data_IF_299179109859
#
_entry.id   IF_299179109859
#
_cell.length_a   1.000
_cell.length_b   1.000
_cell.length_c   1.000
_cell.angle_alpha   90.00
_cell.angle_beta   90.00
_cell.angle_gamma   90.00
#
_symmetry.space_group_name_H-M   'P 1'
#
loop_
_entity.id
_entity.type
_entity.pdbx_description
1 polymer ?
#
# COMPACT_ATOMS: atom_id res chain seq x y z
N UNK A 1 0.10 22.20 25.00
CA UNK A 1 1.30 21.62 24.18
C UNK A 1 1.12 21.84 22.66
N UNK A 2 2.60 21.56 22.28
CA UNK A 2 2.55 22.15 20.81
C UNK A 2 2.10 20.64 19.79
N UNK A 3 0.84 20.60 19.18
CA UNK A 3 0.68 19.28 18.60
C UNK A 3 1.52 19.39 17.47
N UNK A 4 2.11 18.16 17.87
CA UNK A 4 3.10 17.65 16.46
C UNK A 4 2.23 17.11 15.08
N UNK A 5 2.77 17.33 13.94
CA UNK A 5 2.04 17.13 12.44
C UNK A 5 1.76 15.38 12.62
N UNK A 6 3.09 15.08 12.89
CA UNK A 6 3.04 13.57 13.09
C UNK A 6 3.36 13.06 14.06
N UNK A 7 3.27 11.44 14.48
CA UNK A 7 3.86 11.47 15.65
C UNK A 7 4.92 10.89 15.44
N UNK A 8 5.75 10.98 17.04
CA UNK A 8 7.37 10.69 17.57
C UNK A 8 7.57 8.83 17.02
N UNK A 9 8.54 8.24 16.23
CA UNK A 9 9.07 7.20 16.66
C UNK A 9 9.95 6.86 17.30
N UNK A 10 10.22 5.70 17.95
CA UNK A 10 11.00 4.98 18.27
C UNK A 10 11.53 3.78 17.98
N UNK A 11 12.81 3.57 17.48
CA UNK A 11 13.69 2.56 16.82
C UNK A 11 14.90 3.15 17.04
N UNK A 12 15.90 1.31 17.23
CA UNK A 12 17.16 1.58 17.71
C UNK A 12 18.10 2.22 16.32
N UNK A 13 17.99 2.09 14.82
CA UNK A 13 18.46 2.22 14.10
C UNK A 13 18.21 3.63 14.18
N UNK A 14 18.79 4.85 13.97
CA UNK A 14 19.06 6.10 13.80
C UNK A 14 18.62 6.25 11.97
N UNK A 15 19.51 5.91 11.10
CA UNK A 15 19.04 5.96 10.26
C UNK A 15 17.85 5.96 9.64
N UNK A 16 17.05 5.20 10.47
CA UNK A 16 15.03 5.14 10.01
C UNK A 16 14.51 6.14 11.02
N UNK A 17 14.92 6.74 11.68
CA UNK A 17 14.36 7.43 12.14
C UNK A 17 14.21 8.99 11.34
N UNK A 18 15.73 9.17 11.06
CA UNK A 18 16.01 10.72 10.08
C UNK A 18 15.57 10.38 8.78
N UNK A 19 15.18 8.88 8.26
CA UNK A 19 14.53 9.28 6.79
C UNK A 19 12.66 9.42 7.37
N UNK A 20 12.48 9.02 8.52
CA UNK A 20 10.80 8.99 8.72
C UNK A 20 11.02 10.44 9.03
N UNK A 21 11.60 11.12 9.95
CA UNK A 21 11.99 12.76 9.81
C UNK A 21 11.70 13.61 8.97
N UNK A 22 12.82 13.06 7.88
CA UNK A 22 13.04 14.04 6.42
C UNK A 22 11.80 13.65 5.78
N UNK A 23 11.12 12.73 5.85
CA UNK A 23 9.80 12.19 5.13
C UNK A 23 9.08 13.17 5.10
N UNK A 24 8.76 13.62 6.34
CA UNK A 24 7.90 14.45 7.08
C UNK A 24 7.75 15.94 6.76
N UNK A 25 9.15 16.66 6.61
CA UNK A 25 9.43 17.35 5.85
C UNK A 25 9.07 17.77 4.21
N UNK A 26 9.21 16.74 3.22
CA UNK A 26 9.47 16.79 2.31
C UNK A 26 8.00 16.51 1.57
N UNK A 27 7.01 15.99 2.61
CA UNK A 27 5.25 15.64 2.39
C UNK A 27 4.85 17.18 2.22
N UNK A 28 5.54 18.17 3.38
CA UNK A 28 4.75 19.49 3.57
C UNK A 28 5.15 20.16 2.27
N UNK A 29 6.29 20.18 1.69
CA UNK A 29 5.87 20.32 0.13
C UNK A 29 5.30 19.82 -0.88
N UNK A 30 4.77 18.92 -0.88
CA UNK A 30 3.76 18.63 -1.43
C UNK A 30 2.42 18.58 -1.51
N UNK A 31 1.88 19.01 -0.03
CA UNK A 31 0.69 19.34 -0.03
C UNK A 31 0.18 21.17 -0.41
N UNK A 32 -0.54 20.99 -0.91
CA UNK A 32 -1.50 22.10 -1.82
C UNK A 32 -1.87 22.52 -0.64
N UNK A 33 -2.29 23.71 -0.28
CA UNK A 33 -3.29 24.68 0.23
C UNK A 33 -4.07 25.55 -0.65
N UNK A 34 -5.54 25.08 -1.40
CA UNK A 34 -6.54 26.20 -2.08
C UNK A 34 -6.18 27.51 -1.06
N UNK A 35 -6.21 28.66 -1.84
CA UNK A 35 -6.71 29.76 -1.55
C UNK A 35 -8.21 29.88 -1.63
N UNK A 36 -8.46 30.62 -0.24
CA UNK A 36 -9.94 30.63 -0.06
C UNK A 36 -10.98 31.57 -0.63
N UNK A 37 -11.90 30.55 -1.41
CA UNK A 37 -13.50 30.74 -1.92
C UNK A 37 -14.14 31.87 -1.04
N UNK A 38 -14.63 32.60 -1.95
CA UNK A 38 -15.95 33.81 -1.44
C UNK A 38 -16.77 32.96 -1.29
N UNK A 39 -17.24 33.10 -0.02
CA UNK A 39 -18.22 32.81 1.54
C UNK A 39 -17.68 31.83 1.88
N UNK A 40 -16.74 31.91 2.64
CA UNK A 40 -16.37 31.48 4.13
C UNK A 40 -16.27 29.37 4.19
N UNK A 41 -16.32 29.11 2.76
CA UNK A 41 -15.83 27.73 2.78
C UNK A 41 -14.09 27.51 2.65
N UNK A 42 -13.96 27.04 3.77
CA UNK A 42 -11.93 26.89 3.06
C UNK A 42 -12.04 25.26 2.83
N UNK A 43 -11.49 25.27 1.57
CA UNK A 43 -11.26 23.77 0.76
C UNK A 43 -10.30 23.36 1.80
N UNK A 44 -10.30 21.91 1.46
CA UNK A 44 -9.07 21.31 2.75
C UNK A 44 -8.00 21.12 1.85
N UNK A 45 -6.81 21.41 2.61
CA UNK A 45 -5.49 21.19 1.86
C UNK A 45 -5.59 19.43 1.26
N UNK A 46 -4.88 19.03 0.24
CA UNK A 46 -4.95 18.27 -0.66
C UNK A 46 -3.31 17.90 -0.91
N UNK A 47 -3.06 16.56 -1.33
CA UNK A 47 -1.52 16.44 -1.73
C UNK A 47 -1.91 15.59 -2.93
N UNK A 48 -0.29 16.07 -3.42
CA UNK A 48 -0.30 16.18 -5.16
C UNK A 48 1.17 16.13 -5.49
N UNK A 49 2.02 15.26 -5.65
CA UNK A 49 3.29 14.64 -6.03
C UNK A 49 3.85 15.99 -7.28
N UNK A 50 2.85 16.09 -8.74
CA UNK A 50 2.44 16.66 -9.66
C UNK A 50 2.31 18.13 -9.59
N UNK A 51 2.62 19.02 -10.00
CA UNK A 51 2.23 20.41 -9.77
C UNK A 51 1.00 20.45 -10.93
N UNK A 52 1.28 19.13 -11.98
CA UNK A 52 0.66 20.08 -13.19
C UNK A 52 -1.12 18.87 -13.36
N UNK A 53 -1.23 17.57 -12.75
CA UNK A 53 -1.93 17.30 -12.57
C UNK A 53 -2.32 16.04 -11.19
N UNK A 54 -3.30 16.06 -10.91
CA UNK A 54 -3.34 14.88 -9.68
C UNK A 54 -3.66 13.41 -10.41
N UNK A 55 -3.03 12.36 -9.64
CA UNK A 55 -2.87 11.10 -10.04
C UNK A 55 -3.70 10.01 -9.29
N UNK A 56 -4.93 9.41 -9.27
CA UNK A 56 -5.20 8.52 -8.74
C UNK A 56 -4.78 7.27 -7.98
N UNK A 57 -3.70 6.44 -8.73
CA UNK A 57 -3.08 5.62 -7.72
C UNK A 57 -1.87 6.52 -6.36
N UNK A 58 -1.20 7.79 -6.80
CA UNK A 58 -1.01 8.70 -5.77
C UNK A 58 -1.93 9.19 -5.02
N UNK A 59 -2.76 9.63 -5.51
CA UNK A 59 -4.09 10.09 -4.56
C UNK A 59 -4.70 8.31 -3.55
N UNK A 60 -4.71 7.53 -4.33
CA UNK A 60 -5.20 6.65 -3.08
C UNK A 60 -4.03 6.08 -2.31
N UNK A 61 -2.59 6.08 -2.74
CA UNK A 61 -1.82 5.31 -1.69
C UNK A 61 -1.19 6.14 -1.11
N UNK A 62 -1.29 7.97 -1.36
CA UNK A 62 -0.80 9.17 -0.24
C UNK A 62 -2.01 8.87 1.00
N UNK A 63 -3.09 8.04 0.96
CA UNK A 63 -4.33 8.06 1.82
C UNK A 63 -3.20 6.95 3.12
N UNK A 64 -2.73 6.42 2.81
CA UNK A 64 -2.26 4.97 3.69
C UNK A 64 -0.87 6.22 4.47
N UNK A 65 -0.16 7.18 4.23
CA UNK A 65 0.82 7.52 5.11
C UNK A 65 -0.05 9.00 5.91
N UNK A 66 -0.81 9.70 4.97
CA UNK A 66 -1.41 10.74 5.26
C UNK A 66 -2.27 10.71 6.59
N UNK A 67 -2.61 9.40 6.50
CA UNK A 67 -3.92 9.02 7.99
C UNK A 67 -2.76 9.33 9.62
N UNK A 68 -1.70 9.20 9.27
CA UNK A 68 -1.13 9.40 10.43
C UNK A 68 -0.01 10.44 10.65
N UNK A 69 -1.12 11.88 9.98
CA UNK A 69 -0.58 13.46 10.26
C UNK A 69 -1.17 13.83 11.06
N UNK A 70 -2.00 13.16 12.20
CA UNK A 70 -2.68 13.68 13.55
C UNK A 70 -3.43 14.60 13.09
N UNK A 71 -4.49 14.57 11.93
CA UNK A 71 -5.90 15.28 11.53
C UNK A 71 -4.94 16.36 10.47
N UNK A 72 -3.86 17.02 10.88
CA UNK A 72 -3.38 18.03 10.25
C UNK A 72 -3.44 18.29 8.57
N UNK A 73 -3.17 16.89 8.24
CA UNK A 73 -3.04 16.52 6.20
C UNK A 73 -4.33 16.04 6.25
N UNK A 74 -5.04 16.53 5.45
CA UNK A 74 -6.21 15.54 4.93
C UNK A 74 -5.52 13.90 4.35
N UNK A 75 -6.08 13.04 4.58
CA UNK A 75 -5.91 11.71 3.55
C UNK A 75 -6.75 11.53 2.73
N UNK A 76 -7.69 12.09 2.65
CA UNK A 76 -9.20 12.27 1.46
C UNK A 76 -9.05 13.77 0.97
N UNK A 77 -8.49 14.22 0.93
CA UNK A 77 -9.06 15.69 0.04
C UNK A 77 -8.39 14.82 -1.78
N UNK A 78 -7.68 14.45 -1.98
CA UNK A 78 -7.29 13.90 -3.30
C UNK A 78 -8.24 13.34 -3.94
N UNK A 79 -8.71 12.23 -3.19
CA UNK A 79 -9.78 11.12 -3.77
C UNK A 79 -11.25 11.79 -3.81
N UNK A 80 -11.11 12.79 -2.92
CA UNK A 80 -12.44 13.59 -2.97
C UNK A 80 -12.57 14.19 -4.19
N UNK A 81 -11.63 15.25 -4.45
CA UNK A 81 -11.53 15.85 -6.25
C UNK A 81 -11.74 14.63 -7.09
N UNK A 82 -10.95 13.75 -7.10
CA UNK A 82 -11.68 12.51 -8.31
C UNK A 82 -13.20 11.85 -8.14
N UNK A 83 -13.71 12.02 -6.91
CA UNK A 83 -15.01 11.72 -6.77
C UNK A 83 -16.03 12.48 -7.33
N UNK A 84 -15.38 13.72 -7.05
CA UNK A 84 -16.03 15.18 -7.40
C UNK A 84 -16.13 15.17 -9.10
N UNK A 85 -15.45 14.40 -9.73
CA UNK A 85 -15.03 13.94 -11.08
C UNK A 85 -15.61 12.90 -11.54
N UNK A 86 -16.57 12.42 -10.93
CA UNK A 86 -17.43 11.46 -11.34
C UNK A 86 -18.50 11.40 -12.23
N UNK A 87 -18.45 10.92 -13.66
CA UNK A 87 -19.28 11.12 -14.74
C UNK A 87 -20.61 10.53 -14.51
N UNK A 88 -21.37 10.56 -15.06
CA UNK A 88 -22.78 9.72 -15.09
C UNK A 88 -23.30 8.63 -15.39
N UNK A 89 -21.56 8.20 -15.86
CA UNK A 89 -21.60 6.77 -16.49
C UNK A 89 -20.88 5.79 -15.33
N UNK A 90 -20.73 7.02 -14.02
CA UNK A 90 -19.88 6.08 -13.24
C UNK A 90 -18.22 6.05 -13.25
N UNK A 91 -17.79 6.43 -14.37
CA UNK A 91 -16.37 6.53 -15.02
C UNK A 91 -15.53 7.43 -13.47
N UNK A 92 -14.21 7.52 -13.52
CA UNK A 92 -13.35 8.39 -13.21
C UNK A 92 -12.15 7.70 -13.67
N UNK A 93 -11.54 8.87 -14.09
CA UNK A 93 -10.66 8.68 -15.00
C UNK A 93 -8.88 8.66 -14.21
N UNK A 94 -8.18 8.15 -14.71
CA UNK A 94 -6.83 8.00 -13.70
C UNK A 94 -5.60 9.19 -13.33
N UNK A 95 -6.24 10.57 -14.10
CA UNK A 95 -5.37 11.88 -14.59
C UNK A 95 -6.34 12.77 -14.47
N UNK A 96 -6.36 14.04 -13.89
CA UNK A 96 -6.92 15.22 -14.41
C UNK A 96 -5.99 16.12 -14.10
N UNK A 97 -5.85 17.50 -14.83
CA UNK A 97 -5.16 18.73 -14.76
C UNK A 97 -5.81 19.36 -13.93
N UNK A 98 -5.16 20.47 -13.49
CA UNK A 98 -5.58 21.28 -12.43
C UNK A 98 -7.33 22.47 -13.18
N UNK A 99 -7.13 22.52 -14.01
CA UNK A 99 -8.69 22.21 -14.98
C UNK A 99 -9.83 21.43 -14.53
N UNK A 100 -9.41 20.61 -14.49
CA UNK A 100 -10.24 19.01 -14.05
C UNK A 100 -11.05 18.76 -15.23
N UNK A 101 -9.83 18.81 -16.45
CA UNK A 101 -10.01 18.14 -17.92
C UNK A 101 -8.86 16.62 -17.57
N UNK A 102 -9.81 15.16 -18.04
CA UNK A 102 -9.40 14.22 -18.27
C UNK A 102 -7.78 14.65 -19.02
N UNK A 103 -6.73 13.59 -18.32
CA UNK A 103 -5.71 13.37 -18.99
C UNK A 103 -5.72 11.96 -19.54
N UNK A 104 -5.62 11.90 -21.18
CA UNK A 104 -5.02 10.14 -21.67
C UNK A 104 -4.28 10.18 -22.03
N UNK A 105 -3.98 9.06 -21.44
CA UNK A 105 -2.18 8.08 -21.81
C UNK A 105 -2.43 7.16 -23.66
N UNK A 106 -1.58 7.58 -24.05
CA UNK A 106 -1.45 6.35 -25.53
C UNK A 106 -2.36 4.95 -25.11
N UNK A 107 -3.32 4.30 -25.16
CA UNK A 107 -3.43 2.83 -25.14
C UNK A 107 -4.45 2.92 -23.96
N UNK A 108 -5.09 3.88 -23.57
CA UNK A 108 -5.51 4.18 -22.26
C UNK A 108 -7.13 5.09 -22.40
N UNK A 109 -7.51 4.93 -23.87
CA UNK A 109 -8.51 5.65 -24.19
C UNK A 109 -9.74 6.02 -23.35
N UNK A 110 -10.14 4.98 -22.21
CA UNK A 110 -11.05 4.97 -21.24
C UNK A 110 -10.39 5.64 -20.26
N UNK A 111 -9.15 6.18 -19.65
CA UNK A 111 -8.52 6.46 -18.82
C UNK A 111 -8.75 6.01 -17.15
N UNK A 112 -8.86 4.36 -17.82
CA UNK A 112 -8.60 3.48 -16.63
C UNK A 112 -7.43 3.44 -15.55
N UNK A 113 -8.08 3.81 -14.13
CA UNK A 113 -6.73 3.25 -13.29
C UNK A 113 -7.06 2.28 -12.89
N UNK A 114 -6.03 1.70 -11.60
CA UNK A 114 -6.34 0.79 -10.50
C UNK A 114 -7.13 1.33 -10.29
N UNK A 115 -7.98 0.21 -9.70
CA UNK A 115 -9.57 -0.64 -8.86
C UNK A 115 -9.23 -0.59 -7.62
N UNK A 116 -8.32 0.98 -6.95
CA UNK A 116 -7.84 0.90 -5.39
C UNK A 116 -8.98 2.12 -4.30
N UNK A 117 -9.54 2.67 -5.08
CA UNK A 117 -10.24 3.89 -4.12
C UNK A 117 -11.02 2.41 -3.02
N UNK A 118 -11.81 1.58 -3.12
CA UNK A 118 -12.27 0.95 -1.83
C UNK A 118 -11.36 0.28 -1.14
N UNK A 119 -10.41 0.03 -1.21
CA UNK A 119 -9.33 -0.14 -0.92
C UNK A 119 -8.61 0.66 0.36
N UNK A 120 -8.62 2.11 -0.38
CA UNK A 120 -7.96 3.35 0.39
C UNK A 120 -9.22 3.59 1.41
N UNK A 121 -10.18 3.69 0.56
CA UNK A 121 -11.17 4.02 1.65
C UNK A 121 -11.75 2.63 2.94
N UNK A 122 -11.72 1.82 2.50
CA UNK A 122 -11.29 0.59 3.54
C UNK A 122 -10.49 0.96 4.79
N UNK A 123 -9.06 1.04 4.29
CA UNK A 123 -7.77 0.92 5.04
C UNK A 123 -8.26 2.62 6.05
N UNK A 124 -8.54 3.73 5.64
CA UNK A 124 -9.09 5.02 5.86
C UNK A 124 -10.30 4.40 7.08
N UNK A 125 -10.88 3.61 6.87
CA UNK A 125 -12.08 3.09 8.07
C UNK A 125 -11.77 2.77 9.20
N UNK A 126 -10.64 1.55 9.03
CA UNK A 126 -9.93 1.12 10.07
C UNK A 126 -9.07 2.37 10.89
N UNK A 127 -8.46 3.15 9.86
CA UNK A 127 -8.05 4.27 11.09
C UNK A 127 -8.51 5.70 11.51
N UNK A 128 -9.82 5.81 10.81
CA UNK A 128 -10.39 7.11 11.32
C UNK A 128 -11.51 6.69 11.88
N UNK A 129 -12.35 5.37 12.15
CA UNK A 129 -13.46 4.92 12.12
C UNK A 129 -14.69 5.63 11.35
N UNK A 130 -14.65 6.34 10.72
CA UNK A 130 -15.86 7.50 9.82
C UNK A 130 -16.77 6.91 9.34
N UNK A 131 -17.61 6.35 10.09
CA UNK A 131 -18.91 5.48 9.51
C UNK A 131 -19.66 6.81 8.88
N UNK A 132 -19.91 7.67 8.37
CA UNK A 132 -20.36 8.95 7.86
C UNK A 132 -19.51 9.49 6.66
N UNK A 133 -18.40 8.86 6.46
CA UNK A 133 -17.76 8.76 5.21
C UNK A 133 -17.95 8.29 4.42
N UNK A 134 -18.23 6.54 4.69
CA UNK A 134 -18.67 5.89 4.44
C UNK A 134 -20.04 5.64 3.55
N UNK A 135 -20.75 6.18 4.27
CA UNK A 135 -22.41 6.54 3.91
C UNK A 135 -21.92 7.42 2.78
N UNK A 136 -21.11 8.27 2.00
CA UNK A 136 -20.72 9.57 1.15
C UNK A 136 -20.10 8.97 0.36
N UNK A 137 -19.44 8.03 0.22
CA UNK A 137 -18.35 7.62 -0.67
C UNK A 137 -18.84 5.65 -1.52
N UNK A 138 -19.68 5.33 -0.41
CA UNK A 138 -20.22 4.01 -1.49
C UNK A 138 -20.85 3.95 -2.22
N UNK A 139 -21.62 4.58 -2.61
CA UNK A 139 -22.38 5.10 -3.72
C UNK A 139 -21.65 5.26 -4.80
N UNK A 140 -20.56 6.34 -4.63
CA UNK A 140 -19.41 6.36 -5.86
C UNK A 140 -18.68 5.33 -5.82
N UNK A 141 -18.28 4.22 -5.06
CA UNK A 141 -17.44 3.33 -5.16
C UNK A 141 -18.38 2.24 -6.22
N UNK A 142 -19.56 1.71 -6.02
CA UNK A 142 -20.49 1.27 -6.33
C UNK A 142 -20.80 1.43 -7.82
N UNK A 143 -20.84 2.74 -8.07
CA UNK A 143 -21.20 3.27 -9.45
C UNK A 143 -19.54 3.38 -10.44
N UNK A 144 -18.60 3.28 -9.51
CA UNK A 144 -16.88 3.08 -10.44
C UNK A 144 -16.80 1.63 -11.05
N UNK A 145 -17.09 0.92 -9.74
CA UNK A 145 -16.91 -0.47 -9.78
C UNK A 145 -17.62 -1.25 -11.09
N UNK A 146 -19.19 -1.02 -11.08
CA UNK A 146 -19.82 -1.29 -12.53
C UNK A 146 -19.47 -0.49 -13.67
N UNK A 147 -19.22 0.43 -13.88
CA UNK A 147 -18.14 1.02 -14.88
C UNK A 147 -17.29 0.27 -15.09
N UNK A 148 -15.89 -0.24 -14.74
CA UNK A 148 -15.21 -0.94 -15.03
C UNK A 148 -15.88 -2.14 -15.76
N UNK A 149 -17.03 -3.10 -14.27
CA UNK A 149 -17.54 -3.65 -14.97
C UNK A 149 -18.03 -4.13 -16.30
N UNK A 150 -18.81 -2.84 -16.59
CA UNK A 150 -19.65 -3.16 -18.15
C UNK A 150 -18.82 -2.67 -19.08
N UNK A 151 -17.32 -2.28 -18.73
CA UNK A 151 -16.37 -1.31 -20.13
C UNK A 151 -14.90 -2.82 -19.96
N UNK A 152 -14.77 -3.45 -19.11
CA UNK A 152 -13.27 -4.40 -19.01
C UNK A 152 -13.22 -5.57 -18.75
N UNK A 153 -15.09 -6.11 -18.24
CA UNK A 153 -15.33 -7.71 -17.70
C UNK A 153 -15.69 -7.98 -19.37
N UNK A 154 -15.00 -9.37 -19.35
CA UNK A 154 -15.59 -10.27 -20.54
C UNK A 154 -15.68 -11.53 -20.33
N UNK A 155 -16.78 -12.69 -21.68
CA UNK A 155 -17.51 -13.71 -21.68
C UNK A 155 -16.64 -14.24 -20.56
N UNK A 156 -15.51 -14.67 -20.35
CA UNK A 156 -15.02 -15.91 -19.43
C UNK A 156 -15.41 -15.11 -17.65
N UNK A 157 -15.80 -14.08 -17.73
CA UNK A 157 -15.30 -13.15 -16.54
C UNK A 157 -14.35 -12.71 -15.80
N UNK A 158 -13.11 -12.66 -16.50
CA UNK A 158 -12.21 -11.86 -16.26
C UNK A 158 -12.27 -10.60 -17.05
N UNK A 159 -11.85 -9.86 -16.39
CA UNK A 159 -11.31 -8.33 -16.46
C UNK A 159 -9.97 -8.77 -18.26
N UNK A 160 -9.99 -7.82 -18.73
CA UNK A 160 -8.97 -7.33 -19.78
C UNK A 160 -8.61 -5.52 -20.32
N UNK A 161 -7.46 -5.73 -19.61
CA UNK A 161 -6.99 -3.98 -20.32
C UNK A 161 -5.24 -4.02 -20.48
N UNK A 162 -5.11 -3.12 -21.34
CA UNK A 162 -3.38 -3.42 -21.59
C UNK A 162 -2.68 -2.49 -20.80
N UNK A 163 -2.40 -3.66 -19.59
CA UNK A 163 -1.48 -2.94 -17.70
C UNK A 163 -0.38 -2.65 -18.61
N UNK A 164 0.76 -2.69 -19.96
CA UNK A 164 1.81 -2.51 -20.25
C UNK A 164 1.90 -1.24 -20.95
N UNK A 165 0.62 -1.10 -22.07
CA UNK A 165 0.55 0.86 -22.42
C UNK A 165 -0.34 1.97 -20.97
N UNK A 166 -0.58 1.00 -19.85
CA UNK A 166 -1.58 1.81 -18.90
C UNK A 166 -0.75 1.93 -17.80
N UNK A 167 0.12 1.15 -17.10
CA UNK A 167 0.96 0.94 -15.99
C UNK A 167 2.66 0.60 -15.93
N UNK A 168 2.54 -0.27 -17.22
CA UNK A 168 4.01 -0.89 -16.89
C UNK A 168 4.98 -0.86 -18.16
N UNK A 169 4.78 -0.09 -18.83
CA UNK A 169 5.88 0.91 -19.86
C UNK A 169 6.98 -0.29 -19.92
N UNK A 170 7.14 -0.92 -21.08
CA UNK A 170 8.14 -2.03 -20.96
C UNK A 170 8.29 -2.92 -21.11
N UNK A 171 7.01 -3.85 -20.12
CA UNK A 171 7.00 -4.79 -19.01
C UNK A 171 7.07 -6.20 -20.30
N UNK A 172 7.96 -7.57 -19.78
CA UNK A 172 8.04 -8.46 -20.80
C UNK A 172 6.57 -9.13 -20.74
N UNK A 173 5.66 -8.84 -20.01
CA UNK A 173 4.08 -9.43 -20.12
C UNK A 173 3.26 -9.03 -21.80
N UNK A 174 4.14 -8.94 -22.49
CA UNK A 174 3.88 -8.25 -24.09
C UNK A 174 2.32 -8.63 -24.91
N UNK A 175 2.12 -10.34 -24.18
CA UNK A 175 0.80 -10.84 -25.03
C UNK A 175 -0.69 -11.06 -23.59
N UNK A 176 -0.19 -10.59 -22.46
CA UNK A 176 -1.30 -10.03 -21.49
C UNK A 176 -2.60 -9.87 -21.87
N UNK A 177 -3.78 -10.33 -22.12
CA UNK A 177 -4.91 -10.01 -22.14
C UNK A 177 -5.68 -9.84 -21.15
N UNK A 178 -5.55 -10.74 -20.16
CA UNK A 178 -6.34 -10.98 -19.02
C UNK A 178 -5.13 -10.57 -17.94
N UNK A 179 -4.96 -9.97 -17.23
CA UNK A 179 -3.76 -9.66 -16.41
C UNK A 179 -4.32 -9.78 -15.20
N UNK A 180 -3.24 -10.42 -14.27
CA UNK A 180 -3.63 -11.06 -12.78
C UNK A 180 -3.61 -9.44 -11.98
N UNK A 181 -2.93 -8.59 -11.91
CA UNK A 181 -2.89 -7.76 -10.86
C UNK A 181 -4.49 -7.32 -11.24
N UNK A 182 -4.91 -6.59 -12.15
CA UNK A 182 -5.86 -6.09 -12.32
C UNK A 182 -7.13 -6.61 -11.79
N UNK A 183 -7.03 -8.01 -12.05
CA UNK A 183 -7.89 -8.99 -11.29
C UNK A 183 -8.31 -9.21 -10.30
N UNK A 184 -7.03 -9.09 -9.53
CA UNK A 184 -6.53 -9.34 -8.57
C UNK A 184 -7.39 -8.06 -7.31
N UNK A 185 -7.19 -6.56 -7.86
CA UNK A 185 -7.28 -5.87 -7.30
C UNK A 185 -8.78 -5.21 -7.72
N UNK A 186 -9.43 -5.67 -8.61
CA UNK A 186 -10.93 -5.61 -8.90
C UNK A 186 -11.43 -6.75 -7.42
N UNK A 187 -10.86 -7.76 -7.60
CA UNK A 187 -11.98 -8.73 -6.16
C UNK A 187 -11.28 -8.07 -4.86
N UNK A 188 -10.38 -7.24 -5.11
CA UNK A 188 -9.99 -6.76 -3.66
C UNK A 188 -10.79 -5.54 -3.55
N UNK A 189 -11.33 -4.68 -4.52
CA UNK A 189 -12.00 -3.65 -4.57
C UNK A 189 -13.40 -3.94 -3.72
N UNK A 190 -13.94 -5.70 -4.93
CA UNK A 190 -15.54 -6.32 -4.29
C UNK A 190 -15.61 -6.16 -3.05
N UNK A 191 -14.32 -7.17 -2.47
CA UNK A 191 -14.06 -7.34 -0.57
C UNK A 191 -14.05 -5.85 -0.09
N UNK A 192 -13.57 -4.88 -0.33
CA UNK A 192 -14.16 -3.82 0.54
C UNK A 192 -15.10 -3.40 0.36
N UNK A 193 -15.91 -3.51 -0.73
CA UNK A 193 -17.02 -2.47 -0.96
C UNK A 193 -18.41 -3.75 -0.26
N UNK A 194 -17.94 -4.70 -0.10
CA UNK A 194 -18.66 -5.77 0.66
C UNK A 194 -18.28 -5.21 2.36
N UNK A 195 -17.47 -5.05 2.77
CA UNK A 195 -17.35 -4.83 4.02
C UNK A 195 -17.74 -3.40 4.77
N UNK A 196 -17.90 -2.64 3.29
CA UNK A 196 -18.14 -1.01 3.78
C UNK A 196 -19.80 -1.34 3.63
N UNK A 197 -20.69 -2.15 2.57
CA UNK A 197 -21.88 -1.66 3.16
C UNK A 197 -22.24 -3.10 3.65
N UNK A 198 -21.47 -3.77 4.57
CA UNK A 198 -21.60 -4.63 5.68
C UNK A 198 -21.78 -3.02 7.35
N UNK A 199 -21.01 -2.62 6.90
CA UNK A 199 -20.78 -1.36 8.00
C UNK A 199 -21.30 -0.79 8.18
N UNK A 200 -22.42 -0.77 7.11
CA UNK A 200 -23.76 0.39 6.60
C UNK A 200 -24.73 -0.63 7.18
N UNK A 201 -24.95 -1.72 7.24
CA UNK A 201 -26.15 -2.77 7.64
C UNK A 201 -26.99 -2.94 6.22
N UNK A 202 -25.75 -2.32 5.22
CA UNK A 202 -26.63 -2.80 3.69
C UNK A 202 -26.20 -4.13 3.19
N UNK A 203 -27.35 -4.94 3.77
CA UNK A 203 -27.32 -6.12 2.95
C UNK A 203 -27.34 -6.93 1.84
N UNK A 204 -28.53 -5.68 0.70
CA UNK A 204 -27.86 -6.35 -0.66
C UNK A 204 -27.06 -5.77 -0.80
N UNK A 205 -26.22 -4.66 -0.80
CA UNK A 205 -25.22 -4.57 -1.53
C UNK A 205 -24.27 -5.42 -1.19
N UNK A 206 -23.77 -5.73 0.20
CA UNK A 206 -23.48 -6.51 0.82
C UNK A 206 -22.68 -8.09 0.05
N UNK A 207 -24.09 -8.44 0.08
CA UNK A 207 -24.48 -10.12 -0.31
C UNK A 207 -23.98 -9.88 -2.24
N UNK A 208 -24.59 -8.91 -2.47
CA UNK A 208 -24.58 -8.43 -4.09
C UNK A 208 -22.80 -8.73 -4.46
N UNK A 209 -22.47 -8.04 -3.86
CA UNK A 209 -20.57 -8.04 -3.74
C UNK A 209 -19.79 -9.09 -3.48
N UNK A 210 -20.37 -9.83 -2.21
CA UNK A 210 -19.94 -11.12 -1.85
C UNK A 210 -20.03 -11.78 -2.77
N UNK A 211 -20.94 -11.99 -3.82
CA UNK A 211 -20.77 -12.43 -4.74
C UNK A 211 -19.94 -12.32 -6.11
N UNK A 212 -19.75 -11.05 -6.16
CA UNK A 212 -18.35 -10.36 -7.29
C UNK A 212 -17.60 -11.21 -6.84
N UNK A 213 -17.44 -11.25 -5.35
CA UNK A 213 -15.80 -11.28 -4.77
C UNK A 213 -15.79 -12.85 -5.40
N UNK A 214 -16.28 -13.87 -4.41
CA UNK A 214 -16.10 -15.15 -4.72
C UNK A 214 -16.35 -15.92 -6.17
N UNK A 215 -17.52 -15.38 -7.16
CA UNK A 215 -16.94 -15.39 -8.25
C UNK A 215 -16.20 -14.83 -9.32
N UNK A 216 -15.47 -14.06 -9.30
CA UNK A 216 -14.02 -13.64 -9.44
C UNK A 216 -12.73 -14.18 -8.96
N UNK A 217 -13.07 -14.41 -7.51
CA UNK A 217 -11.82 -14.96 -6.86
C UNK A 217 -11.81 -16.89 -7.53
N UNK A 218 -12.63 -17.52 -7.88
CA UNK A 218 -12.74 -18.70 -8.27
C UNK A 218 -12.52 -18.71 -9.44
N UNK A 219 -12.70 -17.95 -10.50
CA UNK A 219 -11.94 -17.74 -11.53
C UNK A 219 -10.49 -17.52 -11.77
N UNK A 220 -10.05 -16.39 -10.95
CA UNK A 220 -8.26 -16.78 -10.79
C UNK A 220 -7.50 -17.64 -10.38
N UNK A 221 -8.33 -18.27 -9.07
CA UNK A 221 -7.93 -19.75 -8.86
C UNK A 221 -7.95 -20.67 -9.74
N UNK A 222 -9.05 -20.80 -10.52
CA UNK A 222 -9.05 -21.78 -12.07
C UNK A 222 -8.39 -21.95 -13.10
N UNK A 223 -8.22 -20.17 -13.17
CA UNK A 223 -7.54 -19.81 -14.83
C UNK A 223 -6.41 -19.71 -14.39
N UNK A 224 -5.59 -18.77 -13.31
CA UNK A 224 -4.57 -18.14 -13.85
C UNK A 224 -3.54 -18.23 -12.79
N UNK A 225 -3.65 -19.52 -11.82
CA UNK A 225 -2.66 -20.40 -10.96
C UNK A 225 -2.54 -21.55 -11.62
N UNK A 226 -0.94 -21.86 -11.59
CA UNK A 226 -0.24 -23.47 -12.03
C UNK A 226 -0.19 -23.77 -10.95
N UNK A 227 -0.75 -24.90 -10.73
CA UNK A 227 -0.49 -25.82 -9.76
C UNK A 227 0.68 -26.81 -9.81
N UNK A 228 1.26 -26.96 -11.26
CA UNK A 228 2.98 -27.40 -11.02
C UNK A 228 3.91 -26.19 -10.30
N UNK A 229 3.96 -25.03 -11.11
CA UNK A 229 4.49 -23.85 -10.39
C UNK A 229 4.58 -23.02 -9.50
N UNK A 230 3.16 -23.50 -8.67
CA UNK A 230 2.61 -22.76 -7.89
C UNK A 230 2.85 -21.43 -7.65
N UNK A 231 2.44 -20.81 -8.96
CA UNK A 231 2.47 -19.87 -9.06
C UNK A 231 1.02 -18.90 -10.37
N UNK A 232 0.93 -17.48 -9.63
CA UNK A 232 -0.03 -16.79 -10.26
C UNK A 232 0.39 -16.11 -12.23
N UNK A 233 -0.08 -16.20 -12.96
CA UNK A 233 0.54 -15.88 -14.09
C UNK A 233 -1.10 -14.83 -14.95
N UNK A 234 -0.58 -13.97 -15.80
CA UNK A 234 -1.57 -13.58 -16.69
C UNK A 234 -2.23 -14.56 -17.86
N UNK A 235 -3.00 -14.30 -18.40
CA UNK A 235 -3.18 -15.01 -19.95
C UNK A 235 -3.37 -14.64 -20.94
N UNK A 236 -2.88 -14.94 -22.05
CA UNK A 236 -3.14 -14.43 -22.93
C UNK A 236 -4.78 -14.52 -23.77
N UNK A 237 -5.05 -13.87 -25.07
CA UNK A 237 -6.67 -13.46 -25.32
C UNK A 237 -7.20 -15.08 -25.62
N UNK A 238 -6.68 -16.38 -25.58
CA UNK A 238 -6.71 -17.83 -25.85
C UNK A 238 -6.96 -18.02 -24.62
N UNK A 239 -6.99 -17.33 -23.29
CA UNK A 239 -7.09 -17.99 -21.92
C UNK A 239 -5.63 -18.76 -21.19
N UNK A 240 -4.94 -18.83 -22.15
CA UNK A 240 -3.94 -20.00 -21.76
C UNK A 240 -2.25 -19.10 -20.74
N UNK A 241 -1.89 -19.35 -20.20
CA UNK A 241 -1.24 -19.24 -19.10
C UNK A 241 0.29 -18.72 -20.19
N UNK A 242 0.46 -17.27 -19.59
CA UNK A 242 2.01 -16.87 -19.65
C UNK A 242 2.89 -17.49 -19.02
N UNK A 243 4.13 -18.07 -19.13
CA UNK A 243 4.89 -18.58 -18.31
C UNK A 243 5.98 -17.04 -18.28
N UNK A 244 5.99 -16.35 -17.00
CA UNK A 244 6.28 -15.11 -17.06
C UNK A 244 6.34 -14.74 -15.63
N UNK A 245 7.33 -15.29 -14.90
CA UNK A 245 6.93 -14.99 -13.37
C UNK A 245 7.45 -13.60 -13.34
N UNK A 246 6.36 -12.63 -12.95
CA UNK A 246 6.58 -11.33 -12.78
C UNK A 246 5.94 -10.26 -11.12
N UNK A 247 6.51 -10.01 -10.58
CA UNK A 247 6.16 -9.48 -9.24
C UNK A 247 4.17 -9.63 -9.10
N UNK A 248 3.30 -8.95 -9.94
CA UNK A 248 2.37 -9.11 -10.11
C UNK A 248 1.68 -10.26 -9.84
N UNK A 249 1.92 -11.23 -10.21
CA UNK A 249 1.96 -13.10 -9.65
C UNK A 249 1.27 -12.70 -8.17
N UNK A 250 1.91 -11.87 -7.35
CA UNK A 250 1.59 -12.13 -5.48
C UNK A 250 0.78 -10.69 -5.33
N UNK A 251 0.06 -10.46 -5.81
CA UNK A 251 -1.38 -9.46 -5.89
C UNK A 251 -2.47 -10.14 -5.24
N UNK A 252 -2.44 -11.29 -5.94
CA UNK A 252 -3.21 -12.14 -5.53
C UNK A 252 -3.35 -12.25 -3.65
N UNK A 253 -2.48 -11.85 -3.07
CA UNK A 253 -2.12 -12.10 -1.62
C UNK A 253 -2.89 -11.19 -0.90
N UNK A 254 -3.27 -9.72 -1.90
CA UNK A 254 -3.56 -8.88 -0.83
C UNK A 254 -5.34 -9.03 -1.26
N UNK A 255 -5.66 -10.21 -1.51
CA UNK A 255 -7.29 -10.55 -1.33
C UNK A 255 -7.06 -11.80 -0.21
N UNK A 256 -8.40 -12.22 0.16
CA UNK A 256 -8.17 -14.03 0.21
C UNK A 256 -8.46 -14.78 -0.91
N UNK A 257 -7.66 -14.54 -2.10
CA UNK A 257 -7.52 -15.31 -2.62
C UNK A 257 -6.96 -16.83 -2.69
N UNK A 258 -5.68 -16.84 -2.60
CA UNK A 258 -5.10 -17.77 -2.13
C UNK A 258 -5.59 -18.97 -0.89
N UNK A 259 -5.39 -20.19 -1.07
CA UNK A 259 -5.10 -21.01 0.03
C UNK A 259 -4.05 -20.78 0.97
N UNK A 260 -4.09 -21.23 1.90
CA UNK A 260 -2.66 -21.17 3.06
C UNK A 260 -1.57 -22.46 2.14
N UNK A 261 -2.01 -22.87 1.43
CA UNK A 261 -0.67 -23.86 1.03
C UNK A 261 -0.53 -23.36 -0.24
N UNK A 262 -1.09 -22.06 -0.98
CA UNK A 262 -0.56 -21.75 -2.20
C UNK A 262 -0.09 -20.72 -1.68
N UNK A 263 -0.90 -19.73 -0.45
CA UNK A 263 0.34 -18.73 0.33
C UNK A 263 1.74 -19.56 0.46
N UNK A 264 2.17 -20.46 1.55
CA UNK A 264 3.28 -20.84 1.48
C UNK A 264 4.20 -20.89 0.47
N UNK A 265 3.44 -21.12 -1.01
CA UNK A 265 4.00 -21.55 -2.03
C UNK A 265 4.88 -20.44 -3.09
N UNK A 266 3.75 -19.43 -2.71
CA UNK A 266 4.31 -17.59 -3.21
C UNK A 266 5.34 -17.29 -2.29
N UNK A 267 5.27 -17.24 -1.26
CA UNK A 267 6.24 -16.80 0.16
C UNK A 267 7.42 -17.95 -0.36
N UNK A 268 7.61 -18.83 -0.50
CA UNK A 268 8.87 -19.08 -0.91
C UNK A 268 9.39 -18.29 -2.40
N UNK A 269 8.76 -18.12 -2.88
CA UNK A 269 9.25 -17.38 -4.26
C UNK A 269 9.83 -16.15 -3.87
N UNK A 270 9.01 -15.61 -2.54
CA UNK A 270 9.98 -14.32 -2.56
C UNK A 270 10.57 -14.36 -1.61
N UNK A 271 11.05 -15.32 -0.82
CA UNK A 271 12.11 -15.59 0.05
C UNK A 271 13.49 -16.20 -0.99
N UNK A 272 13.10 -17.06 -1.85
CA UNK A 272 14.53 -17.30 -3.01
C UNK A 272 15.01 -16.22 -3.58
N UNK A 273 16.27 -16.48 -3.42
CA UNK A 273 17.33 -15.20 -4.27
C UNK A 273 17.49 -15.48 -5.43
N UNK A 274 17.15 -17.00 -5.90
CA UNK A 274 16.72 -16.91 -7.00
C UNK A 274 15.66 -16.54 -8.04
N UNK A 275 15.15 -15.89 -7.23
CA UNK A 275 13.47 -15.47 -7.88
C UNK A 275 13.23 -14.34 -7.68
N UNK A 276 12.27 -13.62 -6.22
CA UNK A 276 12.13 -12.20 -5.77
C UNK A 276 13.02 -12.27 -4.60
N UNK A 277 13.36 -12.80 -3.56
CA UNK A 277 14.61 -12.70 -2.68
C UNK A 277 15.36 -11.89 -2.70
N UNK A 278 15.90 -11.13 -4.29
CA UNK A 278 17.05 -10.73 -4.12
C UNK A 278 17.03 -9.77 -3.20
N UNK A 279 18.50 -9.31 -2.87
CA UNK A 279 18.92 -8.53 -1.92
C UNK A 279 18.53 -7.35 -1.75
N UNK A 280 18.28 -6.29 -2.78
CA UNK A 280 16.98 -5.37 -2.77
C UNK A 280 15.77 -6.04 -3.65
N UNK A 281 15.02 -6.56 -2.68
CA UNK A 281 13.75 -7.35 -2.34
C UNK A 281 12.33 -5.99 -3.00
N UNK A 282 11.12 -6.25 -4.04
CA UNK A 282 11.21 -7.42 -4.79
C UNK A 282 11.62 -6.71 -6.40
N UNK A 283 11.98 -7.90 -7.08
CA UNK A 283 12.31 -7.23 -8.36
C UNK A 283 10.94 -7.74 -9.24
N UNK A 284 10.83 -6.85 -10.38
CA UNK A 284 9.74 -6.58 -11.32
C UNK A 284 9.42 -8.18 -12.04
N UNK A 285 10.89 -8.83 -12.56
CA UNK A 285 10.70 -9.91 -12.95
C UNK A 285 11.87 -11.00 -12.11
N UNK A 286 11.13 -12.75 -12.17
CA UNK A 286 12.19 -13.44 -11.20
C UNK A 286 13.37 -13.36 -11.99
N UNK A 287 14.84 -13.84 -11.26
CA UNK A 287 16.19 -13.60 -11.34
C UNK A 287 16.43 -14.86 -12.64
N UNK A 288 15.46 -15.78 -12.44
CA UNK A 288 15.82 -17.44 -12.96
C UNK A 288 15.18 -16.97 -14.43
N UNK A 289 14.69 -15.76 -14.96
CA UNK A 289 13.66 -15.76 -16.11
C UNK A 289 15.14 -15.22 -16.86
N UNK A 290 15.67 -15.87 -18.28
CA UNK A 290 16.46 -15.73 -19.22
C UNK A 290 16.51 -14.19 -19.60
N UNK A 291 15.54 -13.04 -19.53
CA UNK A 291 15.47 -11.43 -19.90
C UNK A 291 15.41 -10.76 -18.42
N UNK A 292 15.99 -11.31 -17.28
CA UNK A 292 16.35 -10.69 -16.00
C UNK A 292 17.75 -10.07 -15.96
N UNK A 293 17.38 -8.41 -15.95
CA UNK A 293 18.71 -7.70 -15.92
C UNK A 293 18.81 -7.08 -14.59
N UNK A 294 20.22 -7.14 -14.18
CA UNK A 294 20.73 -6.77 -12.83
C UNK A 294 21.25 -5.50 -12.74
N UNK A 295 20.72 -4.30 -14.03
CA UNK A 295 20.76 -3.35 -13.63
C UNK A 295 19.43 -2.71 -14.04
N UNK A 296 18.76 -3.28 -13.84
CA UNK A 296 16.90 -3.26 -13.96
C UNK A 296 16.41 -3.71 -15.51
N UNK A 297 16.47 -2.22 -16.46
CA UNK A 297 15.77 -2.67 -17.83
C UNK A 297 14.09 -2.05 -17.71
N UNK A 298 13.67 -1.22 -16.93
CA UNK A 298 12.22 -1.32 -16.62
C UNK A 298 12.02 -2.48 -15.85
N UNK A 299 10.92 -3.04 -16.09
CA UNK A 299 9.96 -4.24 -15.60
C UNK A 299 11.03 -5.39 -15.87
N UNK A 300 12.06 -5.29 -16.17
CA UNK A 300 12.70 -6.11 -17.01
C UNK A 300 13.60 -7.25 -15.34
N UNK A 301 13.64 -6.01 -14.16
CA UNK A 301 14.19 -6.43 -13.08
C UNK A 301 14.28 -5.34 -11.89
N UNK A 302 13.81 -4.43 -12.65
CA UNK A 302 14.11 -3.18 -11.30
C UNK A 302 12.67 -3.41 -9.94
N UNK A 303 12.79 -2.96 -9.41
CA UNK A 303 12.83 -3.23 -7.72
C UNK A 303 11.78 -1.29 -7.82
N UNK A 304 10.67 -1.20 -8.20
CA UNK A 304 9.26 -0.53 -8.11
C UNK A 304 8.98 -0.31 -6.37
N UNK A 305 9.21 0.57 -5.89
CA UNK A 305 8.74 0.65 -4.39
C UNK A 305 7.35 0.83 -4.14
N UNK A 306 6.41 1.70 -5.45
CA UNK A 306 5.23 1.13 -4.98
C UNK A 306 4.35 -0.68 -4.92
N UNK A 307 5.20 -1.05 -6.41
CA UNK A 307 4.76 -2.39 -6.13
C UNK A 307 4.96 -3.44 -5.14
N UNK A 308 6.37 -2.90 -4.03
CA UNK A 308 6.60 -3.56 -3.16
C UNK A 308 5.49 -3.42 -1.81
N UNK A 309 5.51 -2.07 -1.70
CA UNK A 309 3.75 -1.91 -1.12
C UNK A 309 3.29 -3.15 -1.33
N UNK A 310 2.32 -2.59 -2.41
CA UNK A 310 1.50 -4.21 -2.93
C UNK A 310 1.34 -5.57 -1.56
N UNK A 311 3.18 -5.69 -2.48
CA UNK A 311 3.30 -7.04 -2.09
C UNK A 311 2.96 -7.03 -0.23
N UNK A 312 4.05 -6.23 0.60
CA UNK A 312 4.26 -5.99 1.94
C UNK A 312 2.55 -5.94 2.26
N UNK A 313 1.77 -5.13 1.94
CA UNK A 313 0.16 -5.79 2.21
C UNK A 313 -0.15 -6.60 1.97
N UNK A 314 0.20 -7.33 0.95
CA UNK A 314 -0.29 -8.61 1.11
C UNK A 314 0.09 -9.35 1.64
N UNK A 315 1.34 -9.54 2.13
CA UNK A 315 1.79 -10.40 3.48
C UNK A 315 0.87 -10.17 4.65
N UNK A 316 0.71 -8.99 4.62
CA UNK A 316 0.19 -8.30 5.73
C UNK A 316 -1.16 -9.17 5.78
N UNK A 317 -1.95 -9.14 4.45
CA UNK A 317 -3.24 -9.82 4.47
C UNK A 317 -3.30 -11.17 4.64
N UNK A 318 -2.17 -11.85 4.46
CA UNK A 318 -2.31 -13.11 4.68
C UNK A 318 -1.15 -13.48 6.16
N UNK A 319 -0.96 -12.36 6.89
CA UNK A 319 -0.88 -12.78 8.40
C UNK A 319 0.86 -13.06 8.32
N UNK A 320 1.68 -12.94 7.46
CA UNK A 320 3.19 -12.62 7.56
C UNK A 320 3.78 -11.87 7.80
N UNK A 321 3.19 -11.16 9.16
CA UNK A 321 4.04 -9.84 9.74
C UNK A 321 5.53 -9.88 9.16
N UNK A 322 6.35 -11.15 9.91
CA UNK A 322 7.79 -10.85 10.21
C UNK A 322 8.26 -10.84 8.82
N UNK A 323 8.27 -11.69 7.74
CA UNK A 323 8.15 -11.18 6.34
C UNK A 323 8.45 -9.97 5.53
N UNK A 324 6.81 -9.41 5.70
CA UNK A 324 6.46 -8.35 5.73
C UNK A 324 8.00 -7.37 6.40
N UNK A 325 7.99 -7.43 7.62
CA UNK A 325 9.02 -6.67 8.17
C UNK A 325 10.15 -6.51 7.82
N UNK A 326 10.95 -8.06 7.48
CA UNK A 326 12.12 -8.12 6.62
C UNK A 326 12.45 -7.53 5.48
N UNK A 327 11.39 -7.74 4.37
CA UNK A 327 11.46 -6.73 3.45
C UNK A 327 11.37 -5.55 2.98
N UNK A 328 10.69 -4.80 4.39
CA UNK A 328 10.41 -3.35 4.32
C UNK A 328 11.47 -2.66 4.64
N UNK A 329 12.38 -3.60 5.64
CA UNK A 329 14.10 -3.15 6.31
C UNK A 329 14.83 -2.83 4.61
N UNK A 330 14.83 -4.30 4.34
CA UNK A 330 15.97 -4.48 3.35
C UNK A 330 15.63 -3.39 1.98
N UNK A 331 14.32 -3.24 1.79
CA UNK A 331 14.27 -2.40 0.59
C UNK A 331 14.70 -0.85 1.52
N UNK A 332 14.13 -0.62 2.85
CA UNK A 332 14.69 1.06 3.02
C UNK A 332 16.42 1.15 2.62
N UNK A 333 16.91 0.04 3.29
CA UNK A 333 18.52 0.50 3.18
C UNK A 333 18.58 0.87 1.44
N UNK A 334 18.66 0.41 0.65
CA UNK A 334 18.77 0.51 -0.64
C UNK A 334 17.78 1.79 -1.07
N UNK A 335 17.19 2.34 -0.23
CA UNK A 335 16.76 3.30 -0.35
C UNK A 335 17.59 4.46 0.09
N UNK A 336 17.88 4.60 1.31
CA UNK A 336 18.94 5.29 1.84
C UNK A 336 19.93 6.04 1.44
N UNK A 337 20.62 4.42 0.56
CA UNK A 337 22.11 4.17 0.13
C UNK A 337 21.92 5.57 -0.99
N UNK A 338 20.90 5.82 -1.55
CA UNK A 338 21.34 6.48 -2.85
C UNK A 338 20.56 7.96 -2.15
N UNK A 339 20.47 8.14 -1.14
CA UNK A 339 19.76 9.04 -0.49
C UNK A 339 21.14 10.00 0.24
N UNK A 340 21.60 9.20 1.17
CA UNK A 340 22.80 9.75 1.89
C UNK A 340 24.35 9.05 1.10
N UNK A 341 24.04 9.52 0.11
CA UNK A 341 25.60 8.52 -1.06
C UNK A 341 27.30 9.03 -0.29
N UNK A 342 27.74 8.36 -0.25
CA UNK A 342 29.05 8.30 0.08
C UNK A 342 29.91 9.86 -0.38
N UNK A 343 30.16 10.14 0.29
CA UNK A 343 31.20 11.95 -0.54
C UNK A 343 29.69 13.15 -0.45
N UNK A 344 30.46 14.02 -1.14
CA UNK A 344 29.76 15.28 -1.63
C UNK A 344 29.04 15.56 -2.65
N UNK A 345 28.19 14.12 -3.04
CA UNK A 345 26.64 13.95 -4.16
C UNK A 345 25.79 14.41 -3.16
N UNK A 346 24.75 15.27 -4.18
CA UNK A 346 23.60 15.24 -3.56
C UNK A 346 22.83 14.02 -4.02
N UNK A 347 22.44 13.10 -2.63
CA UNK A 347 21.30 12.02 -2.71
C UNK A 347 19.87 12.53 -3.20
N UNK A 348 19.57 11.58 -3.74
CA UNK A 348 17.94 11.29 -4.17
C UNK A 348 17.57 10.36 -3.79
N UNK A 349 16.07 10.44 -4.10
CA UNK A 349 15.13 9.42 -4.26
C UNK A 349 14.77 8.46 -5.60
N UNK A 350 14.45 7.48 -5.65
CA UNK A 350 14.08 6.64 -6.73
C UNK A 350 13.25 6.14 -7.19
N UNK A 351 12.52 6.40 -8.33
CA UNK A 351 11.31 5.30 -8.25
C UNK A 351 11.53 4.07 -8.43
N UNK A 352 12.42 3.69 -8.81
CA UNK A 352 12.94 2.32 -9.00
C UNK A 352 14.41 1.72 -8.60
N UNK A 353 15.04 0.92 -8.22
CA UNK A 353 15.89 0.18 -7.89
C UNK A 353 16.61 -0.80 -8.38
N UNK A 354 17.92 -0.78 -8.30
CA UNK A 354 18.84 -2.05 -8.77
C UNK A 354 18.32 -3.60 -7.72
N UNK A 355 17.78 -4.29 -8.14
CA UNK A 355 17.74 -5.31 -7.20
C UNK A 355 18.96 -5.95 -6.51
N UNK A 356 20.11 -6.28 -7.17
CA UNK A 356 21.33 -6.71 -6.35
C UNK A 356 22.25 -5.64 -5.90
N UNK A 357 22.06 -4.20 -6.78
CA UNK A 357 23.20 -3.74 -6.11
C UNK A 357 22.80 -2.38 -5.65
N UNK A 358 23.75 -1.65 -5.01
CA UNK A 358 23.05 -0.42 -4.54
C UNK A 358 22.73 0.74 -5.69
N UNK A 359 21.99 1.86 -5.39
CA UNK A 359 21.57 2.62 -6.85
C UNK A 359 20.26 2.82 -7.58
N UNK A 360 19.89 4.06 -8.55
CA UNK A 360 18.68 3.70 -9.20
C UNK A 360 18.75 2.39 -10.38
N UNK A 361 17.79 1.99 -10.50
CA UNK A 361 17.79 1.07 -11.37
C UNK A 361 17.89 1.90 -12.98
N UNK A 362 17.90 1.34 -14.26
CA UNK A 362 17.81 2.10 -15.26
C UNK A 362 15.86 1.72 -16.35
N UNK A 363 15.96 2.71 -16.40
CA UNK A 363 14.40 2.28 -17.32
C UNK A 363 14.57 1.49 -18.66
N UNK A 364 15.80 2.48 -19.27
CA UNK A 364 15.78 1.86 -20.78
C UNK A 364 18.05 1.40 -19.87
N UNK A 365 18.47 0.76 -19.94
CA UNK A 365 19.69 0.08 -19.93
C UNK A 365 20.54 0.63 -21.31
N UNK A 366 20.39 0.23 -22.43
CA UNK A 366 20.85 0.39 -23.95
C UNK A 366 21.27 2.22 -23.55
N UNK A 367 20.14 3.01 -23.40
CA UNK A 367 19.77 4.36 -23.77
C UNK A 367 20.62 5.29 -22.35
N UNK A 368 20.66 4.65 -21.26
CA UNK A 368 21.02 5.18 -19.88
C UNK A 368 19.97 6.10 -19.18
N UNK A 369 18.75 5.77 -19.59
CA UNK A 369 17.76 6.09 -18.95
C UNK A 369 17.18 6.03 -17.46
N UNK A 370 17.16 6.90 -16.77
CA UNK A 370 17.00 6.91 -15.36
C UNK A 370 15.29 7.10 -14.99
N UNK A 371 14.72 5.79 -14.44
CA UNK A 371 13.76 6.50 -13.58
C UNK A 371 13.27 7.35 -13.10
N UNK A 372 12.09 7.93 -12.57
CA UNK A 372 12.02 8.97 -12.52
C UNK A 372 12.36 8.90 -10.88
N UNK A 373 13.04 10.70 -10.63
CA UNK A 373 13.48 10.84 -8.85
C UNK A 373 12.81 11.65 -8.72
N UNK A 374 12.69 11.68 -7.60
CA UNK A 374 12.38 12.71 -5.96
C UNK A 374 10.74 12.33 -5.92
N UNK A 375 10.00 11.14 -5.83
CA UNK A 375 8.84 10.89 -5.77
C UNK A 375 8.35 10.95 -3.72
N UNK A 376 8.01 11.36 -3.91
CA UNK A 376 7.83 11.08 -2.21
C UNK A 376 6.69 10.77 -1.88
N UNK A 377 5.79 10.49 -2.75
CA UNK A 377 4.56 9.89 -2.30
C UNK A 377 5.27 8.16 -1.98
N UNK A 378 6.10 7.49 -3.18
CA UNK A 378 6.32 5.73 -2.85
C UNK A 378 7.35 6.19 -1.72
N UNK A 379 8.09 7.08 -1.52
CA UNK A 379 8.87 6.99 -0.40
C UNK A 379 8.40 6.86 1.31
N UNK A 380 7.30 7.69 0.75
CA UNK A 380 6.53 7.50 2.30
C UNK A 380 5.54 6.47 2.58
N UNK A 381 5.21 6.04 2.09
CA UNK A 381 4.89 4.20 1.95
C UNK A 381 5.80 3.60 2.92
N UNK A 382 6.83 3.43 2.72
CA UNK A 382 8.49 2.91 3.34
C UNK A 382 8.33 3.66 4.45
N UNK A 383 8.90 4.91 4.47
CA UNK A 383 9.30 5.72 5.76
C UNK A 383 8.58 6.20 6.53
N UNK A 384 7.34 5.92 6.37
CA UNK A 384 6.05 6.67 7.32
C UNK A 384 4.92 5.37 7.55
N UNK A 385 4.09 5.14 6.09
CA UNK A 385 3.59 4.11 6.60
C UNK A 385 3.64 2.72 7.00
N UNK A 386 4.77 1.66 6.52
CA UNK A 386 5.17 0.91 6.47
C UNK A 386 6.44 0.86 7.64
N UNK A 387 6.87 2.10 8.44
CA UNK A 387 8.07 2.22 9.26
C UNK A 387 7.14 1.93 10.95
N UNK A 388 5.52 2.40 10.86
CA UNK A 388 5.02 2.68 11.59
C UNK A 388 3.92 1.23 11.47
N UNK A 389 3.64 0.66 10.52
CA UNK A 389 3.21 -0.68 10.46
C UNK A 389 4.25 -2.12 10.55
N UNK A 390 5.00 -1.89 9.83
CA UNK A 390 6.13 -3.53 9.99
C UNK A 390 7.35 -2.92 10.21
N UNK A 391 7.90 -1.93 10.75
CA UNK A 391 9.12 -1.71 10.87
C UNK A 391 8.78 -1.53 13.22
N UNK A 392 8.05 -0.99 13.26
CA UNK A 392 7.94 -0.72 14.57
C UNK A 392 6.54 -1.84 14.58
N UNK A 393 5.97 -2.26 13.85
CA UNK A 393 4.75 -3.37 14.31
C UNK A 393 3.84 -2.92 14.66
N UNK A 394 3.10 -1.26 14.47
CA UNK A 394 1.95 -1.10 15.23
C UNK A 394 0.67 -0.95 13.91
N UNK A 395 -0.15 -1.37 14.31
CA UNK A 395 -1.32 -1.55 13.33
C UNK A 395 -2.46 -1.10 14.26
N UNK A 396 -3.78 0.06 14.03
CA UNK A 396 -4.61 0.39 14.39
C UNK A 396 -5.92 -0.02 13.89
N UNK A 397 -6.99 -0.51 14.68
CA UNK A 397 -8.54 -0.26 13.76
C UNK A 397 -9.19 0.33 14.90
N UNK A 398 -9.62 1.70 14.33
CA UNK A 398 -10.87 2.46 15.28
C UNK A 398 -12.00 1.26 15.94
N UNK A 399 -12.37 1.34 14.43
CA UNK A 399 -13.90 0.54 14.81
C UNK A 399 -13.68 -0.73 15.69
N UNK A 400 -12.49 -1.40 15.75
CA UNK A 400 -12.56 -2.58 16.64
C UNK A 400 -11.77 -2.35 17.77
N UNK A 401 -11.61 -0.81 17.99
CA UNK A 401 -10.85 -0.57 19.28
C UNK A 401 -9.71 -1.10 19.52
N UNK A 402 -9.49 -1.74 18.46
CA UNK A 402 -8.18 -2.23 18.91
C UNK A 402 -6.57 -1.75 18.75
N UNK A 403 -5.59 -1.82 19.18
CA UNK A 403 -4.03 -1.52 18.59
C UNK A 403 -3.73 -3.07 18.38
N UNK A 404 -2.94 -3.23 17.40
CA UNK A 404 -2.06 -4.67 17.50
C UNK A 404 -0.56 -4.28 17.62
N UNK A 405 0.14 -4.80 18.17
CA UNK A 405 1.59 -4.63 18.07
C UNK A 405 2.02 -5.74 17.85
N UNK A 406 3.03 -6.29 16.69
CA UNK A 406 3.97 -7.16 16.67
C UNK A 406 5.55 -7.23 17.06
N UNK A 407 5.93 -7.48 18.09
CA UNK A 407 6.94 -7.13 19.01
C UNK A 407 8.21 -8.14 18.05
N UNK A 408 8.77 -8.05 17.36
CA UNK A 408 9.69 -9.56 16.43
C UNK A 408 11.06 -9.48 17.38
N UNK A 409 11.35 -8.28 18.08
CA UNK A 409 12.62 -8.15 18.97
C UNK A 409 12.66 -7.04 20.21
N UNK A 410 13.18 -7.73 21.34
CA UNK A 410 13.43 -6.89 22.33
C UNK A 410 14.20 -5.77 22.21
N UNK A 411 13.91 -4.64 21.77
CA UNK A 411 14.33 -3.32 21.29
C UNK A 411 13.99 -1.75 21.97
N UNK A 412 14.50 -0.99 21.96
CA UNK A 412 13.71 0.10 21.83
C UNK A 412 12.81 0.75 20.88
N UNK A 413 11.75 0.64 20.96
CA UNK A 413 10.70 0.60 19.80
C UNK A 413 8.72 1.03 19.87
N UNK A 414 8.45 2.15 19.43
CA UNK A 414 7.57 2.56 19.52
C UNK A 414 6.68 3.31 18.82
N UNK A 415 5.92 4.55 19.50
CA UNK A 415 5.39 5.69 19.03
C UNK A 415 4.56 6.58 19.90
N UNK A 416 4.90 7.59 20.03
CA UNK A 416 4.05 8.91 20.71
C UNK A 416 3.39 9.70 20.24
N UNK A 417 2.49 10.18 20.84
CA UNK A 417 1.71 11.22 20.49
C UNK A 417 0.79 11.05 18.70
N UNK A 418 0.84 9.74 19.04
CA UNK A 418 -0.25 9.25 17.67
C UNK A 418 -1.77 9.47 17.72
N UNK A 419 -2.42 10.33 17.36
CA UNK A 419 -3.44 10.89 17.27
C UNK A 419 -4.97 9.54 17.29
N UNK A 420 -5.64 8.93 17.67
CA UNK A 420 -6.67 8.44 17.60
C UNK A 420 -7.57 9.19 17.52
N UNK A 421 -8.20 9.81 16.45
CA UNK A 421 -9.22 10.96 16.58
C UNK A 421 -9.24 11.84 17.32
N UNK A 422 -9.52 12.17 18.82
CA UNK A 422 -9.47 13.15 19.46
C UNK A 422 -8.39 12.62 20.85
N UNK A 423 -7.65 11.59 21.24
CA UNK A 423 -6.89 10.52 21.91
C UNK A 423 -5.68 11.02 21.44
N UNK A 424 -4.81 10.90 22.25
CA UNK A 424 -3.06 11.11 21.84
C UNK A 424 -2.83 10.09 22.77
N UNK A 425 -2.56 8.74 22.00
CA UNK A 425 -2.06 7.38 22.75
C UNK A 425 -0.04 7.40 22.26
N UNK A 426 0.64 6.64 23.04
CA UNK A 426 1.71 6.73 23.29
C UNK A 426 1.96 5.05 23.79
N UNK A 427 2.55 4.46 23.15
CA UNK A 427 2.85 3.08 22.96
C UNK A 427 4.67 2.83 22.79
N UNK A 428 5.55 2.84 24.17
CA UNK A 428 6.65 2.29 23.99
C UNK A 428 7.25 1.43 24.29
N UNK A 429 8.37 0.48 24.24
CA UNK A 429 8.65 -0.80 24.45
C UNK A 429 10.38 0.00 24.76
N UNK A 430 10.84 -0.02 26.09
CA UNK A 430 11.99 0.37 26.86
C UNK A 430 12.84 -0.51 27.43
N UNK A 431 13.75 -0.50 27.57
CA UNK A 431 14.63 -1.61 28.95
C UNK A 431 14.75 -0.54 29.99
N UNK A 432 13.95 -0.95 31.75
CA UNK A 432 13.84 -0.63 32.79
C UNK A 432 14.91 -1.12 33.37
N UNK A 433 14.95 -0.65 34.91
CA UNK A 433 15.84 -1.22 35.82
C UNK A 433 15.43 -2.86 36.17
N UNK A 434 13.97 -2.96 35.65
CA UNK A 434 13.18 -4.34 35.89
C UNK A 434 13.28 -5.48 34.82
N UNK A 435 14.21 -4.97 33.42
CA UNK A 435 13.70 -5.61 32.11
C UNK A 435 13.13 -4.46 31.60
N UNK A 436 12.81 -5.74 30.40
CA UNK A 436 12.05 -5.26 28.54
C UNK A 436 10.69 -4.88 29.60
N UNK A 437 9.89 -3.31 29.39
CA UNK A 437 8.86 -2.90 29.70
C UNK A 437 8.30 -2.40 28.72
N UNK A 438 6.68 -2.63 28.23
CA UNK A 438 5.60 -1.56 27.47
C UNK A 438 5.26 -0.64 28.31
N UNK A 439 5.82 0.29 27.93
CA UNK A 439 5.22 1.74 28.42
C UNK A 439 3.47 2.55 27.17
N UNK A 440 2.27 2.23 27.89
CA UNK A 440 0.80 3.10 27.45
C UNK A 440 1.05 4.49 28.27
N UNK A 441 0.14 5.23 27.16
CA UNK A 441 -0.35 6.37 27.47
C UNK A 441 -1.26 6.20 26.83
N UNK A 442 -2.88 6.04 27.19
CA UNK A 442 -4.12 6.36 26.68
C UNK A 442 -4.95 7.11 27.11
N UNK A 443 -5.68 8.35 26.38
CA UNK A 443 -6.76 8.88 27.12
C UNK A 443 -8.65 8.40 27.01
N UNK A 444 -8.12 6.67 26.31
CA UNK A 444 -9.25 6.11 27.00
C UNK A 444 -9.26 4.36 26.23
N UNK A 445 -9.81 4.02 27.08
CA UNK A 445 -9.85 2.45 27.03
C UNK A 445 -9.96 1.86 25.69
N UNK A 446 -8.94 1.43 24.95
CA UNK A 446 -8.37 0.61 23.79
C UNK A 446 -7.74 -1.28 24.04
N UNK A 447 -7.99 -1.93 23.38
CA UNK A 447 -7.45 -3.41 23.08
C UNK A 447 -6.49 -3.16 22.81
N UNK A 448 -5.06 -3.78 23.05
CA UNK A 448 -4.24 -4.10 22.87
C UNK A 448 -3.57 -5.76 23.03
N UNK A 449 -3.39 -5.70 21.38
CA UNK A 449 -3.07 -7.31 21.29
C UNK A 449 -1.55 -7.36 20.89
N UNK A 450 -0.75 -7.84 21.48
CA UNK A 450 0.62 -8.37 21.74
C UNK A 450 0.64 -9.25 20.79
N UNK A 451 1.88 -9.77 20.08
CA UNK A 451 2.33 -11.08 19.31
C UNK A 451 3.83 -10.73 19.71
N UNK A 452 4.27 -11.12 21.24
CA UNK A 452 5.72 -10.73 21.37
C UNK A 452 6.39 -12.19 20.98
N UNK A 453 7.70 -12.00 19.84
CA UNK A 453 8.76 -12.66 19.50
C UNK A 453 8.08 -14.20 18.56
N UNK A 454 6.86 -14.14 18.22
CA UNK A 454 6.26 -14.90 17.41
C UNK A 454 5.69 -16.45 18.48
N UNK A 455 5.95 -15.87 19.83
CA UNK A 455 5.89 -16.94 20.92
C UNK A 455 4.10 -17.02 21.00
N UNK A 456 3.52 -16.16 21.49
CA UNK A 456 2.22 -15.95 22.13
C UNK A 456 1.61 -14.42 21.88
N UNK A 457 0.25 -14.74 21.12
CA UNK A 457 -0.74 -13.34 20.89
C UNK A 457 -1.48 -13.34 22.62
N UNK A 458 -1.57 -12.05 22.77
CA UNK A 458 -1.58 -11.53 24.21
C UNK A 458 -2.90 -10.07 24.16
N UNK A 459 -4.65 -10.35 24.48
CA UNK A 459 -5.36 -9.55 24.03
C UNK A 459 -5.00 -8.52 25.76
N UNK A 460 -4.86 -7.47 26.19
CA UNK A 460 -5.09 -6.57 27.14
C UNK A 460 -6.06 -5.67 27.14
N UNK A 461 -6.20 -5.08 27.87
CA UNK A 461 -6.99 -3.97 28.13
C UNK A 461 -6.04 -3.11 28.48
N UNK A 462 -6.27 -1.79 27.56
CA UNK A 462 -5.53 -0.49 28.23
C UNK A 462 -6.18 0.53 28.89
N UNK A 463 -6.14 0.26 30.49
CA UNK A 463 -6.72 1.52 30.84
C UNK A 463 -6.43 2.48 30.80
N UNK A 464 -7.45 3.50 30.85
CA UNK A 464 -7.30 5.12 30.61
C UNK A 464 -6.25 5.46 31.78
N UNK A 465 -5.32 6.55 31.03
CA UNK A 465 -4.01 6.90 31.79
C UNK A 465 -2.78 6.31 31.52
N UNK A 466 -2.05 6.21 32.57
CA UNK A 466 -0.54 5.59 32.30
C UNK A 466 -0.52 3.51 32.82
N UNK A 467 0.07 2.79 31.95
CA UNK A 467 0.20 1.79 32.42
C UNK A 467 1.68 1.61 31.95
N UNK A 468 2.08 0.38 32.92
CA UNK A 468 3.47 -0.03 31.94
C UNK A 468 3.30 -1.60 32.33
N UNK A 469 3.80 -2.73 31.77
CA UNK A 469 3.77 -3.92 31.70
C UNK A 469 4.88 -4.58 31.15
N UNK A 470 5.91 -4.88 32.39
CA UNK A 470 6.76 -5.93 31.79
C UNK A 470 6.58 -7.20 31.25
N UNK A 471 7.35 -7.54 30.17
CA UNK A 471 7.50 -8.45 28.98
C UNK A 471 7.44 -10.09 29.59
N UNK A 472 8.49 -9.85 30.49
CA UNK A 472 8.65 -11.10 31.58
C UNK A 472 7.28 -12.36 31.89
N UNK A 473 6.60 -11.18 31.95
CA UNK A 473 4.95 -11.32 32.68
C UNK A 473 3.85 -11.66 31.88
N UNK A 474 4.10 -11.31 30.49
CA UNK A 474 2.93 -11.37 29.66
C UNK A 474 3.00 -13.25 29.07
#
# INVERSE_FOLDING_TARGET
MNKRIFPKIYYYDQDFIDIYNKSLSWIQDKIVFPQTLEKGKREKNYYSESLEFIDQIQACLSSFFLVYSNGEYSPTSTIDKFYQLQEASGAIRSRYDKSNNAIYMEGNDEGIGLPIFAWAEYNLYHKTGNKRRISDVLPILDKYYRWIEKNFLKGNGLYSINVNKIFYKNSPRKDAYYPIDFNSLQVHSAYCISKLADILNDKNLSLEYKKRFFSLKAKINSLMWDEIDGFYYDLDINEKIIRCKTIVGFLPMLSEIPSEDRIERMVFYLKSDKHFGTPNPFPTLSVDDSKFNLDGNGYYGSVYTYMNFFIIKGLEYCRRANIAREFTIRHLYYVLDTLLPDGKVKGHIWEAYKPMKEGPAYFDVENKILPKKDIICYLALFSISLMIENIIGLTISLPDKTVYWNIPALEIMGIECLSLRKNQTTIICNKGKRGWEIKMESEKLYYFTINILNKKEKTLPIPSGRCSMLLDKL
#
